data_IF_277563945532
#
_entry.id   IF_277563945532
#
_cell.length_a   1.000
_cell.length_b   1.000
_cell.length_c   1.000
_cell.angle_alpha   90.00
_cell.angle_beta   90.00
_cell.angle_gamma   90.00
#
_symmetry.space_group_name_H-M   'P 1'
#
loop_
_entity.id
_entity.type
_entity.pdbx_description
1 polymer ?
#
# COMPACT_ATOMS: atom_id res chain seq x y z
N UNK A 1 9.08 -59.33 0.81
CA UNK A 1 10.62 -59.60 0.16
C UNK A 1 11.20 -58.68 0.44
N UNK A 2 12.43 -58.80 0.17
CA UNK A 2 13.84 -58.32 -0.13
C UNK A 2 13.58 -56.85 -0.58
N UNK A 3 14.80 -55.76 -0.87
CA UNK A 3 15.83 -55.62 -0.20
C UNK A 3 16.62 -54.62 0.31
N UNK A 4 17.69 -54.62 1.03
CA UNK A 4 18.61 -53.41 0.98
C UNK A 4 19.20 -53.46 0.18
N UNK A 5 20.31 -52.02 0.01
CA UNK A 5 21.19 -51.19 1.03
C UNK A 5 21.15 -50.17 -0.14
N UNK A 6 22.58 -49.35 0.36
CA UNK A 6 23.49 -48.94 0.91
C UNK A 6 23.40 -47.24 1.05
N UNK A 7 24.23 -46.62 1.47
CA UNK A 7 24.33 -44.91 1.75
C UNK A 7 25.65 -45.00 0.34
N UNK A 8 25.95 -43.57 0.41
CA UNK A 8 27.52 -42.46 0.09
C UNK A 8 27.65 -41.48 0.80
N UNK A 9 28.68 -40.96 1.81
CA UNK A 9 28.84 -39.99 2.58
C UNK A 9 30.10 -39.49 1.77
N UNK A 10 30.62 -38.19 1.53
CA UNK A 10 31.86 -37.02 0.96
C UNK A 10 32.22 -36.26 2.11
N UNK A 11 33.08 -36.09 2.69
CA UNK A 11 33.34 -34.60 3.07
C UNK A 11 34.52 -34.85 2.54
N UNK A 12 34.47 -33.45 2.27
CA UNK A 12 36.17 -32.59 1.62
C UNK A 12 36.75 -32.04 2.90
N UNK A 13 37.84 -32.39 3.26
CA UNK A 13 38.75 -31.92 4.01
C UNK A 13 39.10 -30.53 4.41
N UNK A 14 39.37 -29.91 5.54
CA UNK A 14 40.29 -28.93 5.91
C UNK A 14 41.23 -28.73 5.46
N UNK A 15 41.37 -27.01 5.27
CA UNK A 15 42.40 -26.51 4.52
C UNK A 15 43.55 -25.79 5.61
N UNK A 16 45.02 -25.86 5.58
CA UNK A 16 45.97 -25.59 6.18
C UNK A 16 46.43 -24.51 6.34
N UNK A 17 46.32 -24.47 7.84
CA UNK A 17 46.92 -22.89 7.98
C UNK A 17 48.83 -22.41 8.07
N UNK A 18 48.47 -21.62 7.56
CA UNK A 18 50.42 -21.22 7.00
C UNK A 18 50.66 -19.88 8.28
N UNK A 19 51.76 -20.00 9.11
CA UNK A 19 52.15 -19.37 9.84
C UNK A 19 53.18 -18.11 9.26
N UNK A 20 53.19 -17.20 9.15
CA UNK A 20 54.53 -16.10 8.95
C UNK A 20 55.48 -16.38 10.01
N UNK A 21 56.36 -15.89 8.87
CA UNK A 21 57.78 -15.76 9.44
C UNK A 21 57.93 -14.49 10.32
N UNK A 22 59.38 -14.84 10.99
CA UNK A 22 59.82 -13.09 12.05
C UNK A 22 60.20 -12.60 10.85
N UNK A 23 60.03 -11.01 10.97
CA UNK A 23 60.79 -9.78 10.75
C UNK A 23 62.04 -9.21 11.28
N UNK A 24 62.98 -9.45 10.14
CA UNK A 24 64.43 -8.67 11.33
C UNK A 24 64.28 -7.25 11.30
N UNK A 25 64.83 -7.19 12.71
CA UNK A 25 64.84 -5.62 13.12
C UNK A 25 66.33 -4.85 12.36
N UNK A 26 65.76 -3.32 12.10
CA UNK A 26 66.44 -2.34 11.46
C UNK A 26 67.30 -1.64 12.47
N UNK A 27 68.62 -1.63 12.40
CA UNK A 27 69.25 -0.07 13.41
C UNK A 27 68.22 1.41 13.52
N UNK A 28 68.17 1.39 14.75
CA UNK A 28 67.75 3.16 14.97
C UNK A 28 69.20 4.23 14.69
N UNK A 29 68.58 4.95 13.76
CA UNK A 29 69.20 6.73 13.75
C UNK A 29 69.11 7.83 14.98
N UNK A 30 70.08 7.64 15.25
CA UNK A 30 69.57 9.13 16.77
C UNK A 30 69.69 10.55 16.84
N UNK A 31 68.77 11.28 15.56
CA UNK A 31 68.89 12.24 15.17
C UNK A 31 67.16 12.96 15.27
N UNK A 32 66.59 12.15 15.74
CA UNK A 32 65.18 12.80 16.00
C UNK A 32 64.36 13.61 17.17
N UNK A 33 65.51 13.70 18.03
CA UNK A 33 65.23 14.17 19.32
C UNK A 33 64.57 15.18 19.67
N UNK A 34 63.92 16.15 19.32
CA UNK A 34 63.83 17.85 19.66
C UNK A 34 62.50 18.23 19.08
N UNK A 35 61.62 16.93 18.51
CA UNK A 35 60.26 17.67 17.79
C UNK A 35 59.45 16.62 18.78
N UNK A 36 59.52 16.10 19.70
CA UNK A 36 58.75 15.16 20.52
C UNK A 36 58.08 16.23 21.41
N UNK A 37 57.98 16.91 21.82
CA UNK A 37 57.60 17.64 22.83
C UNK A 37 56.16 17.97 22.38
N UNK A 38 55.44 18.95 21.64
CA UNK A 38 54.62 19.43 21.45
C UNK A 38 54.04 18.59 21.00
N UNK A 39 54.35 17.48 19.80
CA UNK A 39 53.00 16.40 19.56
C UNK A 39 52.29 15.56 20.71
N UNK A 40 53.13 15.56 21.45
CA UNK A 40 52.22 14.68 23.09
C UNK A 40 51.80 15.35 23.67
N UNK A 41 51.54 17.05 23.70
CA UNK A 41 50.47 17.64 24.13
C UNK A 41 49.30 18.02 23.46
N UNK A 42 49.44 18.01 22.11
CA UNK A 42 47.96 17.87 21.78
C UNK A 42 47.61 16.87 21.40
N UNK A 43 47.83 15.75 21.17
CA UNK A 43 47.84 14.47 21.39
C UNK A 43 46.95 14.22 22.48
N UNK A 44 47.01 14.72 23.73
CA UNK A 44 46.54 14.40 25.33
C UNK A 44 44.86 15.06 25.60
N UNK A 45 45.47 16.15 24.53
CA UNK A 45 44.22 17.56 24.88
C UNK A 45 43.16 16.88 23.64
N UNK A 46 43.43 16.42 22.55
CA UNK A 46 42.61 15.53 21.83
C UNK A 46 41.81 14.36 22.27
N UNK A 47 42.49 13.77 23.00
CA UNK A 47 42.16 12.41 23.74
C UNK A 47 41.40 12.83 24.74
N UNK A 48 41.01 13.84 25.76
CA UNK A 48 39.82 14.19 26.85
C UNK A 48 38.59 14.56 25.48
N UNK A 49 38.73 15.64 24.25
CA UNK A 49 37.83 15.60 23.81
C UNK A 49 37.28 14.44 23.19
N UNK A 50 37.70 13.58 22.60
CA UNK A 50 37.39 12.11 21.94
C UNK A 50 36.43 11.61 23.37
N UNK A 51 36.75 11.36 24.51
CA UNK A 51 36.19 10.81 25.61
C UNK A 51 34.80 11.82 25.86
N UNK A 52 35.07 12.76 26.27
CA UNK A 52 33.80 13.71 26.58
C UNK A 52 32.53 13.48 25.01
N UNK A 53 33.16 13.84 24.21
CA UNK A 53 32.44 13.23 22.98
C UNK A 53 31.87 12.22 22.62
N UNK A 54 32.40 11.06 22.68
CA UNK A 54 31.61 9.65 23.14
C UNK A 54 30.56 9.55 24.21
N UNK A 55 31.14 10.22 25.36
CA UNK A 55 30.32 10.05 26.70
C UNK A 55 28.73 10.97 26.45
N UNK A 56 28.91 12.26 25.86
CA UNK A 56 27.96 13.14 25.35
C UNK A 56 27.13 12.31 24.57
N UNK A 57 27.22 11.97 23.43
CA UNK A 57 27.17 11.51 22.38
C UNK A 57 26.32 10.07 22.47
N UNK A 58 26.67 9.50 23.64
CA UNK A 58 26.25 8.05 24.59
C UNK A 58 24.56 9.19 24.94
N UNK A 59 24.87 10.00 25.63
CA UNK A 59 23.65 10.83 25.80
C UNK A 59 22.83 10.82 25.30
N UNK A 60 23.08 11.83 23.86
CA UNK A 60 22.27 11.56 22.99
C UNK A 60 21.89 10.76 21.74
N UNK A 61 21.99 9.17 22.27
CA UNK A 61 21.48 8.20 21.66
C UNK A 61 19.81 8.67 21.81
N UNK A 62 18.60 8.71 20.63
CA UNK A 62 17.13 8.84 21.70
C UNK A 62 16.72 7.75 21.99
N UNK A 63 16.24 7.68 22.38
CA UNK A 63 15.50 6.89 24.33
C UNK A 63 15.01 5.87 23.20
N UNK A 64 15.18 4.55 22.86
CA UNK A 64 14.74 3.09 22.26
C UNK A 64 13.53 3.99 22.29
N UNK A 65 12.73 4.05 21.68
CA UNK A 65 11.14 4.39 21.91
C UNK A 65 10.56 3.14 22.17
N UNK A 66 9.51 3.47 23.00
CA UNK A 66 9.18 2.89 24.07
C UNK A 66 7.68 1.92 23.41
N UNK A 67 8.40 0.60 22.91
CA UNK A 67 7.53 -0.36 21.97
C UNK A 67 8.18 -1.43 21.64
N UNK A 68 6.82 -2.35 21.43
CA UNK A 68 7.64 -3.96 21.28
C UNK A 68 7.64 -3.53 19.26
N UNK A 69 8.60 -4.38 18.86
CA UNK A 69 8.50 -4.34 17.29
C UNK A 69 7.71 -6.06 17.14
N UNK A 70 7.19 -5.90 15.93
CA UNK A 70 6.16 -7.17 15.35
C UNK A 70 6.17 -6.91 13.80
N UNK A 71 6.23 -8.30 13.46
CA UNK A 71 6.05 -8.11 11.73
C UNK A 71 5.01 -9.36 11.28
N UNK A 72 3.72 -9.16 11.14
CA UNK A 72 2.48 -9.41 10.23
C UNK A 72 2.96 -10.03 8.77
N UNK A 73 1.83 -10.20 8.31
CA UNK A 73 2.11 -10.83 6.50
C UNK A 73 1.59 -9.01 6.03
N UNK A 74 1.45 -7.99 6.86
CA UNK A 74 0.68 -6.72 6.14
C UNK A 74 1.81 -5.97 6.65
N UNK A 75 2.95 -6.00 7.65
CA UNK A 75 3.75 -5.43 8.16
C UNK A 75 5.04 -5.22 9.31
N UNK A 76 5.33 -3.81 8.87
CA UNK A 76 6.11 -4.58 10.42
C UNK A 76 5.75 -3.20 11.49
N UNK A 77 5.88 -2.71 12.12
CA UNK A 77 5.20 -2.37 13.32
C UNK A 77 5.88 -2.07 14.36
N UNK A 78 5.86 -0.90 15.24
CA UNK A 78 6.62 -0.84 17.04
C UNK A 78 5.14 -0.29 17.47
N UNK A 79 4.52 -1.63 18.42
CA UNK A 79 3.48 -1.74 19.12
C UNK A 79 3.97 -0.89 20.77
N UNK A 80 3.15 0.34 20.26
CA UNK A 80 3.04 1.87 21.68
C UNK A 80 1.91 0.78 22.46
N UNK A 81 1.58 2.23 23.37
CA UNK A 81 0.74 1.83 24.25
C UNK A 81 -0.65 2.71 24.34
N UNK A 82 0.15 4.19 23.93
CA UNK A 82 -0.66 4.82 23.17
C UNK A 82 0.09 5.49 22.00
N UNK A 83 -1.37 6.43 21.68
CA UNK A 83 -0.48 7.66 20.71
C UNK A 83 0.34 7.29 19.72
N UNK A 84 0.21 6.31 18.67
CA UNK A 84 0.91 5.96 17.38
C UNK A 84 0.80 7.15 16.28
N UNK A 85 1.71 7.97 16.68
CA UNK A 85 2.54 8.83 15.70
C UNK A 85 3.06 8.49 15.04
N UNK A 86 3.10 8.48 13.78
CA UNK A 86 4.34 7.65 12.71
C UNK A 86 3.91 6.52 12.11
N UNK A 87 3.73 6.46 10.50
CA UNK A 87 3.17 5.45 10.02
C UNK A 87 3.73 3.85 10.34
N UNK A 88 4.61 3.49 11.04
CA UNK A 88 4.87 2.30 11.84
C UNK A 88 4.72 1.53 13.01
N UNK A 89 3.86 2.86 13.52
CA UNK A 89 3.52 2.88 15.24
C UNK A 89 1.70 2.24 14.96
N UNK A 90 1.22 1.49 15.96
CA UNK A 90 0.19 0.75 16.00
C UNK A 90 -0.19 0.85 18.13
N UNK A 91 -1.23 1.19 18.06
CA UNK A 91 -1.51 0.23 19.38
C UNK A 91 -1.69 -1.24 19.33
N UNK A 92 -1.60 -1.88 20.70
CA UNK A 92 -1.92 -3.12 20.36
C UNK A 92 -3.46 -3.73 19.86
N UNK A 93 -4.25 -2.44 20.41
CA UNK A 93 -6.05 -2.72 19.70
C UNK A 93 -6.32 -2.82 18.31
N UNK A 94 -5.76 -1.22 17.54
CA UNK A 94 -5.56 -1.37 16.78
C UNK A 94 -4.72 -2.27 15.66
N UNK A 95 -3.47 -2.91 16.66
CA UNK A 95 -3.10 -3.86 15.43
C UNK A 95 -3.94 -5.89 15.47
N UNK A 96 -4.43 -5.97 16.71
CA UNK A 96 -5.44 -6.50 17.12
C UNK A 96 -6.56 -6.69 16.24
N UNK A 97 -7.28 -5.83 15.58
CA UNK A 97 -8.00 -5.33 15.21
C UNK A 97 -7.42 -5.63 13.44
N UNK A 98 -6.53 -5.18 13.44
CA UNK A 98 -6.15 -4.77 11.98
C UNK A 98 -5.98 -6.40 11.55
N UNK A 99 -5.46 -7.71 12.69
CA UNK A 99 -5.09 -9.02 12.73
C UNK A 99 -5.86 -9.69 12.00
N UNK A 100 -7.32 -9.07 12.85
CA UNK A 100 -8.51 -9.98 12.63
C UNK A 100 -9.48 -9.84 11.53
N UNK A 101 -8.89 -8.59 10.72
CA UNK A 101 -9.60 -8.06 9.45
C UNK A 101 -8.62 -8.76 8.36
N UNK A 102 -7.65 -8.70 8.34
CA UNK A 102 -6.32 -9.19 7.30
C UNK A 102 -6.74 -10.84 7.51
N UNK A 103 -7.67 -11.41 8.90
CA UNK A 103 -7.74 -13.23 8.74
C UNK A 103 -9.14 -12.96 7.87
N UNK A 104 -10.00 -12.20 8.27
CA UNK A 104 -11.41 -12.46 7.54
C UNK A 104 -11.19 -12.18 6.57
N UNK A 105 -10.69 -11.33 5.74
CA UNK A 105 -10.57 -10.95 4.34
C UNK A 105 -9.51 -12.39 3.33
N UNK A 106 -8.45 -12.78 4.08
CA UNK A 106 -7.84 -13.76 3.54
C UNK A 106 -8.96 -15.14 3.86
N UNK A 107 -9.54 -15.38 4.56
CA UNK A 107 -10.29 -16.34 4.77
C UNK A 107 -11.55 -16.25 4.08
N UNK A 108 -11.83 -15.13 3.24
CA UNK A 108 -12.95 -14.81 2.85
C UNK A 108 -14.67 -14.81 3.88
N UNK A 109 -14.02 -14.59 5.09
CA UNK A 109 -15.17 -14.35 6.06
C UNK A 109 -15.64 -12.61 6.34
N UNK A 110 -14.32 -12.03 5.16
CA UNK A 110 -15.09 -10.50 5.64
C UNK A 110 -15.78 -10.22 4.77
N UNK A 111 -17.07 -8.91 5.09
CA UNK A 111 -17.60 -8.63 4.12
C UNK A 111 -17.17 -8.17 2.61
N UNK A 112 -15.19 -7.40 2.84
CA UNK A 112 -14.49 -7.42 1.98
C UNK A 112 -14.06 -8.40 1.28
N UNK A 113 -14.64 -9.42 0.49
CA UNK A 113 -14.27 -10.29 -0.48
C UNK A 113 -13.75 -9.59 -2.20
N UNK A 114 -12.73 -10.90 -2.15
CA UNK A 114 -12.28 -11.01 -3.67
C UNK A 114 -12.44 -12.40 -4.57
N UNK A 115 -12.35 -11.88 -5.43
CA UNK A 115 -12.36 -12.95 -6.38
C UNK A 115 -11.37 -12.99 -7.81
N UNK A 116 -11.09 -14.47 -7.94
CA UNK A 116 -10.12 -14.71 -9.03
C UNK A 116 -10.65 -14.23 -10.36
N UNK A 117 -12.48 -14.81 -10.08
CA UNK A 117 -13.75 -14.99 -11.21
C UNK A 117 -14.38 -13.91 -11.47
N UNK A 118 -14.79 -13.11 -12.88
CA UNK A 118 -15.36 -11.97 -13.13
C UNK A 118 -16.64 -12.43 -12.77
N UNK A 119 -17.78 -11.70 -12.58
CA UNK A 119 -19.32 -11.79 -12.81
C UNK A 119 -19.39 -13.04 -13.75
N UNK A 120 -19.32 -13.09 -15.49
CA UNK A 120 -19.27 -13.53 -16.16
C UNK A 120 -18.56 -14.37 -16.57
N UNK A 121 -17.82 -15.57 -15.32
CA UNK A 121 -17.36 -16.51 -15.34
C UNK A 121 -15.82 -16.85 -16.04
N UNK A 122 -15.48 -15.76 -16.25
CA UNK A 122 -13.92 -15.90 -16.69
C UNK A 122 -13.18 -15.63 -15.28
N UNK A 123 -11.88 -16.92 -15.16
CA UNK A 123 -11.30 -16.72 -14.01
C UNK A 123 -9.56 -16.08 -14.51
N UNK A 124 -9.06 -15.13 -13.77
CA UNK A 124 -7.81 -14.94 -13.95
C UNK A 124 -6.80 -15.44 -13.19
N UNK A 125 -5.94 -16.95 -12.90
CA UNK A 125 -5.26 -16.58 -11.64
C UNK A 125 -4.24 -15.93 -11.32
N UNK A 126 -3.95 -15.59 -10.02
CA UNK A 126 -3.04 -14.14 -9.10
C UNK A 126 -3.66 -13.07 -9.11
N UNK A 127 -5.04 -12.92 -9.64
CA UNK A 127 -5.43 -11.78 -9.59
C UNK A 127 -5.74 -11.40 -7.98
N UNK A 128 -6.06 -12.48 -7.43
CA UNK A 128 -6.61 -12.36 -5.92
C UNK A 128 -5.49 -12.26 -5.30
N UNK A 129 -4.13 -13.04 -5.36
CA UNK A 129 -2.72 -12.81 -4.70
C UNK A 129 -2.32 -11.18 -4.90
N UNK A 130 -2.37 -10.71 -6.34
CA UNK A 130 -1.83 -9.26 -6.27
C UNK A 130 -2.87 -8.07 -5.81
N UNK A 131 -4.66 -8.24 -5.58
CA UNK A 131 -5.15 -7.46 -4.92
C UNK A 131 -4.88 -7.90 -3.20
N UNK A 132 -4.60 -8.83 -2.88
CA UNK A 132 -4.41 -9.27 -0.97
C UNK A 132 -2.91 -8.32 -1.40
N UNK A 133 -1.87 -8.21 -2.37
CA UNK A 133 -0.71 -7.73 -1.85
C UNK A 133 -0.49 -6.07 -1.83
N UNK A 134 -1.63 -5.56 -2.72
CA UNK A 134 -2.12 -3.77 -2.29
C UNK A 134 -2.69 -3.71 -1.11
N UNK A 135 -3.42 -4.71 -0.85
CA UNK A 135 -4.36 -4.78 0.52
C UNK A 135 -3.21 -5.11 1.38
N UNK A 136 -2.16 -5.51 1.45
CA UNK A 136 -1.36 -5.38 2.51
C UNK A 136 -0.21 -4.29 2.88
N UNK A 137 -0.01 -3.72 1.35
CA UNK A 137 0.55 -3.02 1.82
C UNK A 137 -0.09 -1.56 2.15
N UNK A 138 -1.88 -1.71 1.72
CA UNK A 138 -2.29 -0.33 2.37
C UNK A 138 -2.28 -0.42 4.11
N UNK A 139 -2.60 -2.07 4.53
CA UNK A 139 -2.98 -2.15 5.91
C UNK A 139 -1.03 -1.88 6.48
N UNK A 140 0.05 -1.38 5.87
CA UNK A 140 1.15 -1.19 6.47
C UNK A 140 1.18 0.10 7.12
N UNK A 141 0.74 0.67 6.55
CA UNK A 141 0.55 2.53 6.89
C UNK A 141 -0.73 2.89 7.94
N UNK A 142 -1.20 3.98 8.29
CA UNK A 142 -2.19 4.17 8.44
C UNK A 142 -3.49 4.38 8.05
N UNK A 143 -3.80 5.36 7.23
CA UNK A 143 -4.61 5.70 6.62
C UNK A 143 -5.61 4.56 5.84
N UNK A 144 -4.38 3.91 5.36
CA UNK A 144 -4.59 2.30 3.97
C UNK A 144 -5.02 1.17 5.21
N UNK A 145 -4.53 1.35 6.26
CA UNK A 145 -4.92 0.46 7.43
C UNK A 145 -6.33 0.75 7.80
N UNK A 146 -7.04 1.57 8.18
CA UNK A 146 -8.07 2.94 9.00
C UNK A 146 -8.80 2.21 7.88
N UNK A 147 -8.43 2.81 6.48
CA UNK A 147 -9.39 2.24 5.09
C UNK A 147 -10.43 0.92 5.02
N UNK A 148 -8.97 -0.04 4.92
CA UNK A 148 -9.28 -1.60 4.77
C UNK A 148 -9.87 -2.10 6.01
N UNK A 149 -9.76 -1.55 7.50
CA UNK A 149 -10.41 -2.46 8.90
C UNK A 149 -11.65 -1.48 8.31
N UNK A 150 -12.30 -0.01 8.49
CA UNK A 150 -13.37 0.24 8.53
C UNK A 150 -13.94 -0.17 7.19
N UNK A 151 -14.18 -0.84 5.88
CA UNK A 151 -14.72 -1.53 4.88
C UNK A 151 -15.03 -3.03 5.69
N UNK A 152 -13.68 -3.78 5.91
CA UNK A 152 -13.67 -5.18 6.28
C UNK A 152 -14.81 -5.21 7.92
N UNK A 153 -15.19 -4.37 8.46
CA UNK A 153 -16.29 -4.15 10.00
C UNK A 153 -17.31 -3.65 9.27
N UNK A 154 -17.68 -3.11 8.06
CA UNK A 154 -18.82 -2.51 7.58
C UNK A 154 -20.18 -3.32 7.46
N UNK A 155 -21.71 -2.98 7.14
CA UNK A 155 -22.53 -3.90 7.30
C UNK A 155 -22.60 -4.09 5.93
N UNK A 156 -22.22 -3.41 4.74
CA UNK A 156 -22.36 -3.35 3.07
C UNK A 156 -21.31 -4.35 3.25
N UNK A 157 -21.73 -5.70 1.95
CA UNK A 157 -20.38 -5.96 0.90
C UNK A 157 -19.43 -5.13 0.12
N UNK A 158 -18.64 -5.32 0.09
CA UNK A 158 -17.58 -4.86 -1.12
C UNK A 158 -16.78 -6.18 -1.89
N UNK A 159 -16.90 -6.42 -2.95
CA UNK A 159 -16.75 -7.00 -4.13
C UNK A 159 -15.37 -6.92 -5.05
N UNK A 160 -14.26 -7.03 -4.79
CA UNK A 160 -13.79 -7.18 -5.49
C UNK A 160 -13.11 -8.31 -6.95
N UNK A 161 -13.48 -7.82 -8.06
CA UNK A 161 -13.31 -8.63 -9.28
C UNK A 161 -12.21 -8.22 -10.71
N UNK A 162 -11.70 -9.44 -11.19
CA UNK A 162 -11.02 -8.66 -12.60
C UNK A 162 -12.40 -8.34 -13.40
N UNK A 163 -11.92 -7.24 -14.53
CA UNK A 163 -12.12 -6.40 -15.34
C UNK A 163 -11.22 -6.40 -16.41
N UNK A 164 -11.28 -6.93 -17.46
CA UNK A 164 -10.89 -6.06 -19.05
C UNK A 164 -11.48 -4.83 -19.38
N UNK A 165 -12.56 -4.53 -18.98
CA UNK A 165 -13.29 -3.61 -19.90
C UNK A 165 -12.81 -2.17 -19.11
N UNK A 166 -12.49 -2.36 -17.76
CA UNK A 166 -11.70 -1.57 -16.66
C UNK A 166 -10.03 -1.16 -17.01
N UNK A 167 -9.67 -1.79 -18.14
CA UNK A 167 -8.27 -1.91 -18.55
C UNK A 167 -8.16 -0.54 -19.82
N UNK A 168 -9.49 -0.01 -19.87
CA UNK A 168 -9.51 1.14 -20.98
C UNK A 168 -9.85 2.95 -20.53
N UNK A 169 -10.22 2.29 -19.49
CA UNK A 169 -10.24 3.50 -18.22
C UNK A 169 -9.18 4.37 -17.86
N UNK A 170 -8.55 5.43 -17.03
CA UNK A 170 -7.52 6.08 -17.35
C UNK A 170 -6.75 5.14 -16.46
N UNK A 171 -7.68 5.49 -14.76
CA UNK A 171 -7.16 4.80 -13.44
C UNK A 171 -7.02 3.46 -13.57
N UNK A 172 -7.45 2.40 -14.34
CA UNK A 172 -7.24 1.29 -14.41
C UNK A 172 -8.07 0.31 -13.78
N UNK A 173 -9.35 1.15 -13.25
CA UNK A 173 -10.12 0.09 -12.15
C UNK A 173 -12.06 1.02 -12.39
N UNK A 174 -12.49 0.78 -11.81
CA UNK A 174 -14.25 1.07 -11.42
C UNK A 174 -14.53 0.84 -10.15
N UNK A 175 -14.95 1.67 -9.59
CA UNK A 175 -16.36 1.57 -8.74
C UNK A 175 -18.03 1.43 -9.04
N UNK A 176 -18.53 0.52 -8.34
CA UNK A 176 -19.75 0.89 -8.72
C UNK A 176 -20.92 0.43 -7.47
N UNK A 177 -21.76 1.22 -6.59
CA UNK A 177 -22.69 0.73 -5.87
C UNK A 177 -23.81 0.19 -6.86
N UNK A 178 -24.41 -0.83 -5.92
CA UNK A 178 -25.76 -2.20 -6.81
C UNK A 178 -26.67 -1.15 -6.23
N UNK A 179 -27.00 -0.12 -5.20
CA UNK A 179 -28.05 0.54 -5.12
C UNK A 179 -27.37 2.64 -5.45
N UNK A 180 -27.89 2.66 -6.36
CA UNK A 180 -27.10 3.81 -6.69
C UNK A 180 -27.88 4.95 -5.78
N UNK A 181 -29.15 4.80 -5.28
CA UNK A 181 -30.19 5.67 -4.41
C UNK A 181 -29.66 5.58 -2.73
N UNK A 182 -29.23 4.56 -2.60
CA UNK A 182 -28.68 4.26 -1.00
C UNK A 182 -27.37 4.77 -1.02
N UNK A 183 -26.01 4.85 -2.48
CA UNK A 183 -24.92 5.39 -2.39
C UNK A 183 -24.90 7.00 -2.08
N UNK A 184 -26.32 7.87 -2.57
CA UNK A 184 -26.52 9.17 -1.91
C UNK A 184 -27.31 9.09 -0.84
N UNK A 185 -27.69 8.27 0.33
CA UNK A 185 -28.16 8.35 1.50
C UNK A 185 -27.30 7.95 2.54
N UNK A 186 -26.99 9.04 3.49
CA UNK A 186 -26.25 8.49 4.82
C UNK A 186 -26.91 7.81 5.68
N UNK A 187 -28.66 7.43 5.44
CA UNK A 187 -28.93 6.78 6.44
C UNK A 187 -29.42 4.91 5.53
N UNK A 188 -29.12 4.85 4.47
CA UNK A 188 -29.37 3.60 3.69
C UNK A 188 -27.83 3.04 3.35
N UNK A 189 -26.89 3.86 2.48
CA UNK A 189 -25.79 3.00 1.78
C UNK A 189 -25.71 2.20 0.70
N UNK A 190 -24.70 1.79 0.64
CA UNK A 190 -24.81 0.82 -0.71
C UNK A 190 -23.87 -0.42 -0.56
N UNK A 191 -24.35 -1.69 -1.20
CA UNK A 191 -22.78 -2.89 -1.26
C UNK A 191 -22.58 -2.60 -2.67
N UNK A 192 -21.26 -3.17 -2.97
CA UNK A 192 -20.06 -2.39 -4.14
C UNK A 192 -19.48 -3.46 -4.62
N UNK A 193 -19.14 -3.11 -6.00
CA UNK A 193 -18.39 -4.31 -6.69
C UNK A 193 -17.30 -3.25 -6.97
N UNK A 194 -16.03 -3.48 -6.83
CA UNK A 194 -14.87 -2.73 -7.74
C UNK A 194 -14.01 -3.76 -8.58
N UNK A 195 -14.14 -3.30 -9.88
CA UNK A 195 -13.81 -3.96 -10.94
C UNK A 195 -11.66 -3.12 -10.65
N UNK A 196 -11.01 -3.84 -11.50
CA UNK A 196 -9.55 -3.90 -11.36
C UNK A 196 -9.19 -4.74 -13.07
N UNK A 197 -8.10 -3.57 -13.76
CA UNK A 197 -7.57 -4.83 -14.52
C UNK A 197 -6.66 -5.94 -14.35
N UNK A 198 -7.21 -6.95 -14.81
CA UNK A 198 -6.49 -8.32 -14.78
C UNK A 198 -5.31 -8.35 -15.03
N UNK A 199 -4.97 -7.51 -15.91
CA UNK A 199 -3.22 -7.43 -16.40
C UNK A 199 -2.67 -7.11 -15.67
N UNK A 200 -3.11 -5.34 -14.69
CA UNK A 200 -2.22 -4.56 -14.23
C UNK A 200 -1.76 -4.00 -14.72
N UNK A 201 -2.08 -3.59 -16.33
CA UNK A 201 -1.65 -2.38 -17.15
C UNK A 201 -0.68 -0.99 -16.05
N UNK A 202 -0.08 -0.60 -16.33
CA UNK A 202 0.74 0.61 -16.36
C UNK A 202 0.03 1.76 -16.39
N UNK A 203 -0.81 2.12 -15.28
CA UNK A 203 -1.57 3.61 -14.80
C UNK A 203 -0.77 4.73 -14.46
N UNK A 204 -1.00 5.76 -15.54
CA UNK A 204 -0.52 7.19 -15.29
C UNK A 204 -1.60 7.94 -15.45
N UNK A 205 -1.36 9.04 -14.49
CA UNK A 205 -1.79 10.29 -14.52
C UNK A 205 -0.77 11.41 -14.50
N UNK A 206 -0.92 12.38 -14.80
CA UNK A 206 0.03 13.93 -14.96
C UNK A 206 0.00 14.26 -13.51
N UNK A 207 1.38 14.93 -13.14
CA UNK A 207 1.58 16.36 -12.31
C UNK A 207 1.35 17.04 -12.31
N UNK A 208 1.28 18.22 -11.64
CA UNK A 208 1.38 19.83 -11.93
C UNK A 208 1.75 20.29 -12.58
N UNK A 209 2.68 19.96 -13.62
CA UNK A 209 3.56 20.42 -14.75
C UNK A 209 3.43 19.71 -15.99
N UNK A 210 2.28 18.34 -15.87
CA UNK A 210 1.95 18.13 -17.12
C UNK A 210 3.27 16.71 -17.36
N UNK A 211 3.97 15.94 -16.46
CA UNK A 211 4.54 14.83 -16.79
C UNK A 211 3.69 13.90 -16.05
N UNK A 212 4.17 12.49 -16.51
CA UNK A 212 3.35 11.46 -15.96
C UNK A 212 4.10 10.80 -14.97
N UNK A 213 3.07 10.76 -13.71
CA UNK A 213 3.22 9.75 -12.82
C UNK A 213 2.82 8.93 -13.21
N UNK A 214 3.71 7.35 -13.05
CA UNK A 214 2.99 6.40 -12.68
C UNK A 214 2.14 6.00 -11.16
N UNK A 215 1.04 5.26 -11.31
CA UNK A 215 -0.05 4.97 -10.49
C UNK A 215 0.41 3.61 -9.68
N UNK A 216 1.06 3.36 -8.59
CA UNK A 216 1.04 2.26 -8.18
C UNK A 216 0.13 1.59 -7.67
N UNK A 217 0.15 0.30 -7.65
CA UNK A 217 -1.14 -0.92 -7.41
C UNK A 217 -1.67 -0.43 -6.11
N UNK A 218 -1.05 -0.03 -4.69
CA UNK A 218 -1.37 -0.03 -3.50
C UNK A 218 -2.11 1.49 -3.90
N UNK A 219 -1.71 2.42 -4.20
CA UNK A 219 -2.33 3.82 -4.73
C UNK A 219 -3.82 3.95 -5.39
N UNK A 220 -3.57 3.14 -6.63
CA UNK A 220 -5.10 2.23 -7.57
C UNK A 220 -5.89 1.42 -6.75
N UNK A 221 -5.54 0.62 -5.83
CA UNK A 221 -6.48 -0.45 -5.19
C UNK A 221 -7.40 0.78 -3.91
N UNK A 222 -6.41 1.54 -3.37
CA UNK A 222 -6.64 2.28 -2.59
C UNK A 222 -7.44 3.79 -2.84
N UNK A 223 -7.61 3.76 -4.08
CA UNK A 223 -8.53 5.61 -4.87
C UNK A 223 -10.14 4.79 -4.55
N UNK A 224 -10.20 3.34 -5.85
CA UNK A 224 -11.04 2.14 -5.45
C UNK A 224 -12.01 1.85 -3.98
N UNK A 225 -11.19 1.81 -2.95
CA UNK A 225 -11.59 1.22 -1.86
C UNK A 225 -12.39 2.84 -1.27
N UNK A 226 -12.07 3.88 -1.80
CA UNK A 226 -12.13 5.28 -1.08
C UNK A 226 -13.70 5.62 -1.73
N UNK A 227 -13.69 5.42 -2.94
CA UNK A 227 -14.99 5.58 -3.58
C UNK A 227 -16.23 4.53 -2.68
N UNK A 228 -15.82 3.25 -2.41
CA UNK A 228 -16.24 2.08 -2.07
C UNK A 228 -17.16 2.39 -0.88
N UNK A 229 -16.01 3.49 0.10
CA UNK A 229 -16.36 3.72 1.05
C UNK A 229 -17.44 4.61 1.34
N UNK A 230 -17.50 5.51 0.21
CA UNK A 230 -18.51 6.34 0.00
C UNK A 230 -20.10 6.10 -0.08
N UNK A 231 -19.39 5.01 -1.29
CA UNK A 231 -20.70 4.41 -1.67
C UNK A 231 -21.71 3.67 -0.08
N UNK A 232 -20.88 3.07 0.79
CA UNK A 232 -21.20 1.90 1.65
C UNK A 232 -21.87 3.44 2.59
N UNK A 233 -20.96 4.06 2.73
CA UNK A 233 -21.43 5.40 3.87
C UNK A 233 -22.62 6.24 3.49
N UNK A 234 -23.12 5.81 2.07
CA UNK A 234 -24.32 6.71 1.57
C UNK A 234 -23.87 8.17 1.28
N UNK A 235 -22.44 8.51 1.08
CA UNK A 235 -22.31 9.83 0.80
C UNK A 235 -21.46 10.15 -0.74
N UNK A 236 -21.65 9.56 -1.65
CA UNK A 236 -20.82 9.67 -3.04
C UNK A 236 -21.47 10.67 -3.64
N UNK A 237 -20.49 11.67 -3.92
CA UNK A 237 -20.98 13.01 -4.78
C UNK A 237 -20.90 12.78 -5.97
N UNK A 238 -21.40 12.09 -6.78
CA UNK A 238 -20.61 12.15 -8.06
C UNK A 238 -22.05 12.71 -8.85
N UNK A 239 -23.17 13.08 -8.77
CA UNK A 239 -24.13 13.91 -8.73
C UNK A 239 -23.87 15.58 -8.73
N UNK A 240 -22.63 15.66 -8.04
CA UNK A 240 -22.42 17.16 -7.70
C UNK A 240 -20.94 17.57 -8.27
N UNK A 241 -21.14 18.96 -8.48
CA UNK A 241 -20.09 19.70 -9.25
C UNK A 241 -18.87 19.85 -8.08
N UNK A 242 -17.56 19.33 -8.52
CA UNK A 242 -16.41 19.96 -7.80
C UNK A 242 -15.96 21.11 -7.19
N UNK A 243 -15.13 21.90 -6.58
CA UNK A 243 -15.32 23.07 -6.07
C UNK A 243 -14.44 23.79 -7.51
N UNK A 244 -12.87 23.05 -7.27
CA UNK A 244 -12.14 23.17 -8.34
C UNK A 244 -12.30 22.44 -9.86
N UNK A 245 -12.56 22.90 -10.63
CA UNK A 245 -12.83 22.46 -12.30
C UNK A 245 -11.74 21.59 -12.58
N UNK A 246 -10.96 21.04 -11.97
CA UNK A 246 -9.85 20.00 -12.13
C UNK A 246 -10.28 18.91 -11.90
N UNK A 247 -11.54 18.75 -11.33
CA UNK A 247 -11.94 17.29 -11.04
C UNK A 247 -13.66 17.41 -11.88
N UNK A 248 -13.33 16.00 -12.45
CA UNK A 248 -15.23 15.86 -13.05
C UNK A 248 -16.08 15.80 -12.50
N UNK A 249 -16.04 15.79 -10.88
CA UNK A 249 -17.02 15.39 -10.20
C UNK A 249 -16.37 15.72 -8.63
N UNK A 250 -18.10 16.17 -7.47
CA UNK A 250 -17.52 16.25 -6.58
C UNK A 250 -16.63 15.15 -5.47
N UNK A 251 -17.28 13.95 -6.09
CA UNK A 251 -16.41 12.39 -5.59
C UNK A 251 -15.21 12.05 -5.66
N UNK A 252 -14.68 12.51 -7.54
CA UNK A 252 -13.53 12.35 -7.41
C UNK A 252 -12.67 13.56 -6.68
N UNK A 253 -12.91 14.89 -6.37
CA UNK A 253 -11.92 15.71 -5.56
C UNK A 253 -12.29 15.04 -4.46
N UNK A 254 -13.32 14.68 -3.83
CA UNK A 254 -13.18 13.96 -2.54
C UNK A 254 -12.60 12.76 -2.54
N UNK A 255 -12.48 11.77 -2.91
CA UNK A 255 -11.52 10.72 -3.34
C UNK A 255 -10.10 11.35 -3.28
N UNK A 256 -9.85 12.33 -4.02
CA UNK A 256 -8.20 12.40 -4.58
C UNK A 256 -7.78 13.69 -3.05
N UNK A 257 -8.69 14.49 -3.02
CA UNK A 257 -7.92 15.61 -2.25
C UNK A 257 -8.55 16.17 -0.74
N UNK A 258 -9.94 16.47 -1.17
CA UNK A 258 -10.64 16.75 -0.06
C UNK A 258 -11.54 16.11 1.10
N UNK A 259 -11.61 14.79 0.84
CA UNK A 259 -12.60 13.91 1.90
C UNK A 259 -11.46 13.79 3.26
N UNK A 260 -12.43 13.31 4.35
CA UNK A 260 -11.56 12.31 5.05
C UNK A 260 -10.43 11.71 5.02
N UNK A 261 -10.72 10.82 4.10
CA UNK A 261 -9.14 10.17 3.77
C UNK A 261 -9.26 9.90 2.39
N UNK A 262 -8.13 10.61 1.90
CA UNK A 262 -8.12 10.57 0.38
C UNK A 262 -6.92 9.60 -0.64
N UNK A 263 -6.65 10.02 -1.58
CA UNK A 263 -5.66 9.26 -2.65
C UNK A 263 -4.33 9.47 -1.94
N UNK A 264 -4.74 11.08 -2.09
CA UNK A 264 -3.21 11.56 -1.57
C UNK A 264 -2.32 11.61 -0.34
N UNK A 265 -3.86 11.37 0.75
CA UNK A 265 -3.11 10.95 1.55
C UNK A 265 -2.54 9.72 1.63
N UNK A 266 -2.61 8.73 0.97
CA UNK A 266 -2.47 6.87 0.66
C UNK A 266 -0.73 7.41 -0.17
N UNK A 267 -0.77 8.43 -0.98
CA UNK A 267 0.33 8.43 -2.25
C UNK A 267 1.74 9.11 -0.73
N UNK A 268 1.10 10.09 0.09
CA UNK A 268 1.94 10.47 1.11
C UNK A 268 2.44 9.32 2.00
N UNK A 269 1.82 8.70 2.16
CA UNK A 269 2.34 7.49 3.11
C UNK A 269 3.12 6.26 2.61
N UNK A 270 2.93 6.52 0.96
CA UNK A 270 3.64 5.20 0.17
C UNK A 270 4.56 6.39 -0.20
N UNK A 271 5.01 7.45 0.21
CA UNK A 271 6.06 8.14 -0.81
C UNK A 271 6.20 8.95 -1.99
N UNK A 272 5.02 8.63 -2.73
CA UNK A 272 4.68 8.80 -3.94
C UNK A 272 4.00 10.38 -4.03
N UNK A 273 4.05 11.11 -5.45
CA UNK A 273 4.17 12.08 -5.68
C UNK A 273 2.51 12.53 -5.50
N UNK A 274 1.93 13.29 -4.89
CA UNK A 274 0.36 13.94 -5.06
C UNK A 274 -0.04 13.98 -6.56
N UNK A 275 -1.12 13.65 -6.61
CA UNK A 275 -2.09 13.82 -7.76
C UNK A 275 -2.80 15.00 -7.76
N UNK A 276 -2.67 15.95 -8.80
CA UNK A 276 -3.31 17.46 -9.08
C UNK A 276 -4.94 16.99 -9.59
N UNK A 277 -5.24 17.59 -9.06
CA UNK A 277 -6.72 17.62 -9.94
C UNK A 277 -6.05 17.74 -11.81
N UNK A 278 -7.01 16.83 -12.20
CA UNK A 278 -7.02 16.52 -13.70
C UNK A 278 -8.19 17.59 -14.17
N UNK A 279 -7.87 18.36 -15.28
CA UNK A 279 -9.55 19.12 -15.95
C UNK A 279 -9.61 18.07 -16.34
N UNK A 280 -11.35 17.86 -16.67
CA UNK A 280 -12.14 16.77 -17.55
C UNK A 280 -11.83 16.76 -19.08
N UNK A 281 -10.88 15.83 -19.78
CA UNK A 281 -10.76 15.76 -20.94
C UNK A 281 -11.88 16.24 -21.84
N UNK A 282 -11.65 17.39 -22.51
CA UNK A 282 -12.80 18.19 -22.77
C UNK A 282 -13.04 17.37 -24.28
N UNK A 283 -14.60 16.49 -23.63
CA UNK A 283 -15.30 15.89 -24.52
C UNK A 283 -15.99 17.02 -25.67
N UNK A 284 -14.95 17.20 -26.84
CA UNK A 284 -15.70 17.46 -28.15
C UNK A 284 -16.67 16.97 -28.37
N UNK A 285 -18.02 18.38 -28.53
CA UNK A 285 -19.44 17.37 -27.96
C UNK A 285 -19.98 16.62 -29.21
N UNK A 286 -20.35 15.30 -28.44
CA UNK A 286 -21.07 14.68 -29.07
C UNK A 286 -22.08 14.60 -27.54
N UNK A 287 -23.17 15.63 -28.09
CA UNK A 287 -24.12 15.32 -27.22
C UNK A 287 -24.99 14.01 -27.67
N UNK A 288 -25.31 13.17 -26.17
CA UNK A 288 -26.77 12.14 -26.70
C UNK A 288 -25.99 10.41 -26.68
N UNK A 289 -25.42 10.27 -25.57
CA UNK A 289 -25.25 9.24 -25.10
C UNK A 289 -25.23 9.03 -23.41
N UNK A 290 -25.64 10.11 -22.61
CA UNK A 290 -26.82 9.85 -21.70
C UNK A 290 -27.34 7.80 -21.89
N UNK A 291 -26.73 7.00 -21.30
CA UNK A 291 -27.58 5.34 -21.27
C UNK A 291 -28.74 5.66 -20.28
N UNK A 292 -29.87 5.97 -20.61
CA UNK A 292 -31.35 5.82 -20.07
C UNK A 292 -30.94 3.97 -20.30
N UNK A 293 -31.49 3.32 -19.66
CA UNK A 293 -31.64 1.96 -20.42
C UNK A 293 -33.10 1.76 -20.14
N UNK A 294 -33.33 2.59 -21.19
CA UNK A 294 -34.37 2.21 -22.21
C UNK A 294 -35.03 0.77 -21.71
N UNK A 295 -36.46 0.14 -21.56
CA UNK A 295 -36.09 -1.25 -21.39
C UNK A 295 -36.05 -2.01 -22.82
N UNK A 296 -35.92 -3.26 -22.58
CA UNK A 296 -35.50 -3.76 -23.84
C UNK A 296 -36.47 -4.46 -24.61
N UNK A 297 -36.75 -3.91 -26.15
CA UNK A 297 -37.97 -4.27 -27.06
C UNK A 297 -38.46 -6.16 -26.93
N UNK A 298 -39.96 -6.02 -26.44
CA UNK A 298 -40.46 -7.21 -25.56
C UNK A 298 -39.88 -7.72 -27.12
N UNK A 299 -39.59 -9.42 -26.89
CA UNK A 299 -39.56 -10.52 -27.85
C UNK A 299 -40.88 -10.62 -27.98
N UNK A 300 -41.30 -11.14 -29.79
CA UNK A 300 -42.46 -11.78 -29.93
C UNK A 300 -42.56 -12.97 -29.22
N UNK A 301 -44.02 -13.41 -28.39
CA UNK A 301 -44.34 -14.34 -28.12
C UNK A 301 -44.49 -15.79 -28.90
N UNK A 302 -43.72 -16.52 -29.18
CA UNK A 302 -43.92 -17.31 -30.51
C UNK A 302 -45.19 -18.29 -29.40
N UNK A 303 -46.12 -18.48 -30.13
CA UNK A 303 -47.31 -19.50 -29.38
C UNK A 303 -47.05 -20.47 -29.50
N UNK A 304 -46.79 -21.49 -28.34
CA UNK A 304 -46.97 -22.74 -28.24
C UNK A 304 -47.70 -23.48 -28.50
N UNK A 305 -47.99 -24.57 -29.63
CA UNK A 305 -48.77 -25.67 -30.11
C UNK A 305 -49.17 -26.55 -29.10
N UNK A 306 -49.92 -26.48 -28.80
CA UNK A 306 -50.71 -28.10 -28.38
C UNK A 306 -50.51 -29.31 -29.16
#
# INVERSE_FOLDING_TARGET
>A
MTKATHPGEQEPRAATRAMPTPSIAAPCDPRGALTAGSALALQRQAGNHALTGLLVQRQSAPARAAGRRVTTPFGRFVVVDRDARGDDRITRAELDAATRTWSAITSGQSPLTISDTQTFGRTYPGFRERVLAALAALMSRRHGRRLVVELAAGSHRVRIEPSEAVALLQDGGETQALDQAGAHNPHTGSDVVIRLDPAWSAVHVLDAHGAALTVPDVVRVGHELIHARHDIAGTNASTRPAADPAYDNREEENTIETGDLTENQLREEHHVDARPGQPAPRRHGHHGYGRSLDPLPSLPSVPRRL
#
